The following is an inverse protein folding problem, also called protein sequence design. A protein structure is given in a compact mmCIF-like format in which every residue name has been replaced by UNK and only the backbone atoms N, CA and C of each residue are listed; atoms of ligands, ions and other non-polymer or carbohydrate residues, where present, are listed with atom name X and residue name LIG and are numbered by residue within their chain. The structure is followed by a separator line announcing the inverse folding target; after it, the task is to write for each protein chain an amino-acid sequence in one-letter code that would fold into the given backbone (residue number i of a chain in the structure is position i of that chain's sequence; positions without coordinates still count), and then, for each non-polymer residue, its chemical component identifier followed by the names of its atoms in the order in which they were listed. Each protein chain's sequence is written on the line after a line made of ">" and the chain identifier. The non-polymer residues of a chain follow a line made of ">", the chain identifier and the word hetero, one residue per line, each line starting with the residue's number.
data_IF_171876889030
#
_entry.id   IF_171876889030
#
_cell.length_a   1.000
_cell.length_b   1.000
_cell.length_c   1.000
_cell.angle_alpha   90.00
_cell.angle_beta   90.00
_cell.angle_gamma   90.00
#
_symmetry.space_group_name_H-M   'P 1'
#
loop_
_entity.id
_entity.type
_entity.pdbx_description
1 polymer ?
#
# COMPACT_ATOMS: atom_id res chain seq x y z
N UNK A 1 -30.17 3.55 -13.01
CA UNK A 1 -28.65 3.07 -12.81
C UNK A 1 -28.91 3.82 -10.75
N UNK A 2 -29.29 2.92 -10.11
CA UNK A 2 -29.05 3.51 -8.65
C UNK A 2 -27.53 3.93 -8.57
N UNK A 3 -27.61 5.48 -8.09
CA UNK A 3 -26.12 6.03 -8.07
C UNK A 3 -25.70 5.06 -6.16
N UNK A 4 -24.87 4.12 -6.46
CA UNK A 4 -24.35 3.70 -5.30
C UNK A 4 -23.61 4.76 -4.51
N UNK A 5 -24.53 4.99 -3.63
CA UNK A 5 -23.96 5.86 -2.98
C UNK A 5 -22.83 5.33 -1.81
N UNK A 6 -21.83 5.69 -1.59
CA UNK A 6 -20.89 4.80 -0.67
C UNK A 6 -21.34 5.13 1.00
N UNK A 7 -22.10 6.03 1.36
CA UNK A 7 -23.10 5.40 2.44
C UNK A 7 -23.97 4.34 2.66
N UNK A 8 -24.59 3.71 1.57
CA UNK A 8 -25.16 2.79 1.59
C UNK A 8 -24.75 1.25 1.46
N UNK A 9 -23.16 1.74 0.62
CA UNK A 9 -22.40 0.27 1.09
C UNK A 9 -21.52 0.17 2.44
N UNK A 10 -21.44 1.42 3.12
CA UNK A 10 -20.56 1.46 4.21
C UNK A 10 -21.85 1.68 5.20
N UNK A 11 -22.89 1.48 5.33
CA UNK A 11 -24.28 1.52 6.38
C UNK A 11 -24.59 -0.31 5.68
N UNK A 12 -24.47 -0.95 4.83
CA UNK A 12 -24.27 -2.42 4.44
C UNK A 12 -23.76 -2.94 5.56
N UNK A 13 -22.29 -2.44 5.65
CA UNK A 13 -21.28 -3.32 6.45
C UNK A 13 -21.44 -3.24 7.86
N UNK A 14 -21.75 -2.35 8.27
CA UNK A 14 -22.39 -1.87 9.51
C UNK A 14 -23.53 -3.17 9.88
N UNK A 15 -24.44 -3.39 9.39
CA UNK A 15 -25.59 -4.08 9.50
C UNK A 15 -25.62 -5.04 10.15
N UNK A 16 -24.87 -5.47 8.16
CA UNK A 16 -24.46 -7.27 8.47
C UNK A 16 -23.35 -7.66 9.22
N UNK A 17 -22.65 -6.78 10.03
CA UNK A 17 -21.28 -7.08 10.97
C UNK A 17 -22.44 -6.96 12.27
N UNK A 18 -22.95 -6.08 12.88
CA UNK A 18 -24.13 -5.74 13.65
C UNK A 18 -25.12 -7.37 14.08
N UNK A 19 -25.47 -7.08 12.81
CA UNK A 19 -26.35 -8.83 13.16
C UNK A 19 -25.53 -10.05 13.30
N UNK A 20 -24.26 -10.10 13.06
CA UNK A 20 -23.44 -11.13 13.18
C UNK A 20 -22.87 -10.94 14.66
N UNK A 21 -22.68 -10.15 14.95
CA UNK A 21 -22.05 -9.79 16.49
C UNK A 21 -20.63 -10.17 16.98
N UNK A 22 -20.35 -11.25 16.19
CA UNK A 22 -18.55 -12.39 16.70
C UNK A 22 -17.59 -11.24 16.59
N UNK A 23 -17.53 -9.88 15.95
CA UNK A 23 -16.40 -9.30 15.44
C UNK A 23 -16.00 -8.22 16.71
N UNK A 24 -17.17 -8.16 17.68
CA UNK A 24 -17.47 -7.04 18.80
C UNK A 24 -16.66 -7.27 20.10
N UNK A 25 -16.44 -8.86 20.48
CA UNK A 25 -15.57 -9.55 20.82
C UNK A 25 -14.00 -9.79 20.53
N UNK A 26 -14.04 -10.61 19.28
CA UNK A 26 -13.31 -11.08 19.01
C UNK A 26 -12.03 -10.17 18.17
N UNK A 27 -12.44 -8.89 18.08
CA UNK A 27 -11.70 -7.84 17.13
C UNK A 27 -11.65 -6.82 18.23
N UNK A 28 -11.95 -7.03 19.29
CA UNK A 28 -11.72 -5.39 20.03
C UNK A 28 -10.21 -4.90 20.71
N UNK A 29 -9.66 -5.73 20.50
CA UNK A 29 -8.08 -5.18 21.09
C UNK A 29 -6.92 -4.55 19.86
N UNK A 30 -7.25 -5.78 18.41
CA UNK A 30 -6.32 -5.69 17.51
C UNK A 30 -6.62 -4.73 16.37
N UNK A 31 -8.04 -3.99 16.57
CA UNK A 31 -8.79 -3.49 14.87
C UNK A 31 -9.66 -2.47 15.27
N UNK A 32 -9.21 -1.48 14.99
CA UNK A 32 -9.68 -0.04 14.83
C UNK A 32 -10.98 0.20 14.42
N UNK A 33 -11.19 -0.76 13.38
CA UNK A 33 -12.49 -0.54 12.45
C UNK A 33 -14.03 -1.01 13.33
N UNK A 34 -13.46 -2.33 14.04
CA UNK A 34 -14.79 -2.99 14.63
C UNK A 34 -14.75 -2.03 15.92
N UNK A 35 -14.42 -1.79 17.06
CA UNK A 35 -14.68 -1.12 18.21
C UNK A 35 -15.77 0.11 17.57
N UNK A 36 -15.09 1.02 16.75
CA UNK A 36 -15.82 1.91 16.37
C UNK A 36 -17.23 1.79 15.67
N UNK A 37 -16.97 0.72 14.53
CA UNK A 37 -18.34 0.25 13.77
C UNK A 37 -19.77 -0.23 15.21
N UNK A 38 -19.14 -0.77 15.93
CA UNK A 38 -19.79 -1.21 17.32
C UNK A 38 -20.22 -0.07 17.73
N UNK A 39 -19.90 0.85 18.41
CA UNK A 39 -19.66 2.35 19.32
C UNK A 39 -20.57 3.08 18.03
N UNK A 40 -20.56 3.39 16.91
CA UNK A 40 -21.55 4.27 16.04
C UNK A 40 -22.64 2.79 16.20
N UNK A 41 -22.89 2.24 15.71
CA UNK A 41 -24.48 1.03 15.49
C UNK A 41 -24.82 1.42 17.24
N UNK A 42 -24.26 1.07 17.97
CA UNK A 42 -24.77 1.12 19.81
C UNK A 42 -25.03 2.63 20.00
N UNK A 43 -24.24 3.43 19.86
CA UNK A 43 -25.21 4.74 19.49
C UNK A 43 -26.52 5.41 19.27
N UNK A 44 -26.48 4.40 17.59
CA UNK A 44 -27.52 4.96 16.84
C UNK A 44 -28.66 4.32 17.60
N UNK A 45 -28.64 3.17 18.31
CA UNK A 45 -30.00 2.49 18.88
C UNK A 45 -30.23 3.01 20.15
N UNK A 46 -29.31 3.34 21.27
CA UNK A 46 -29.46 4.62 22.05
C UNK A 46 -30.20 5.48 22.11
N UNK A 47 -29.78 6.53 20.38
CA UNK A 47 -29.97 7.85 20.69
C UNK A 47 -31.38 7.54 19.37
N UNK A 48 -31.18 6.84 18.85
CA UNK A 48 -32.42 6.78 17.76
C UNK A 48 -31.51 8.03 16.40
N UNK A 49 -30.29 8.85 16.61
CA UNK A 49 -29.81 9.37 15.64
C UNK A 49 -28.88 7.99 15.01
N UNK A 50 -29.65 8.76 13.11
CA UNK A 50 -28.71 7.29 12.19
C UNK A 50 -27.03 7.74 11.90
N UNK A 51 -25.69 7.19 12.23
CA UNK A 51 -24.91 7.23 11.43
C UNK A 51 -24.85 8.44 10.71
N UNK A 52 -23.81 9.75 10.82
CA UNK A 52 -23.86 10.13 9.48
C UNK A 52 -22.52 9.49 8.39
N UNK A 53 -22.97 10.49 6.74
CA UNK A 53 -22.17 10.49 5.85
C UNK A 53 -20.18 10.75 6.56
N UNK A 54 -20.04 11.19 7.13
CA UNK A 54 -18.50 11.45 7.95
C UNK A 54 -18.45 10.67 9.11
N UNK A 55 -19.35 9.92 9.92
CA UNK A 55 -18.87 8.88 10.37
C UNK A 55 -18.34 8.26 10.06
N UNK A 56 -19.50 7.71 8.75
CA UNK A 56 -19.31 6.12 8.09
C UNK A 56 -17.58 6.15 6.93
N UNK A 57 -17.68 7.82 6.57
CA UNK A 57 -15.86 7.86 5.75
C UNK A 57 -15.17 7.53 7.02
N UNK A 58 -15.00 7.80 7.93
CA UNK A 58 -14.36 7.85 9.04
C UNK A 58 -13.97 6.75 9.18
N UNK A 59 -15.41 5.25 9.83
CA UNK A 59 -15.40 4.23 10.07
C UNK A 59 -14.41 3.43 8.81
N UNK A 60 -14.98 3.60 7.93
CA UNK A 60 -14.02 2.82 6.80
C UNK A 60 -12.58 3.00 6.63
N UNK A 61 -12.00 4.14 6.89
CA UNK A 61 -10.59 4.88 7.00
C UNK A 61 -9.75 4.22 7.79
N UNK A 62 -10.32 3.43 8.90
CA UNK A 62 -9.85 2.80 9.65
C UNK A 62 -9.46 1.64 9.24
N UNK A 63 -10.10 0.91 8.78
CA UNK A 63 -9.64 -0.36 8.45
C UNK A 63 -8.05 -0.49 7.30
N UNK A 64 -7.24 -1.13 8.05
CA UNK A 64 -5.98 -1.19 7.78
C UNK A 64 -5.40 -2.51 6.39
N UNK A 65 -6.60 -2.94 6.11
CA UNK A 65 -6.06 -4.60 5.64
C UNK A 65 -5.35 -5.36 5.89
N UNK A 66 -5.54 -5.24 7.37
CA UNK A 66 -4.22 -6.02 7.81
C UNK A 66 -4.57 -7.92 8.08
N UNK A 67 -5.61 -8.54 7.40
CA UNK A 67 -6.01 -9.46 6.79
C UNK A 67 -6.42 -10.06 8.51
N UNK A 68 -6.91 -10.01 9.35
CA UNK A 68 -6.83 -10.33 10.96
C UNK A 68 -8.60 -11.29 10.85
N UNK A 69 -9.31 -10.22 10.35
CA UNK A 69 -10.29 -10.45 10.81
C UNK A 69 -11.13 -11.44 9.89
N UNK A 70 -11.66 -12.51 10.52
CA UNK A 70 -11.94 -13.81 10.12
C UNK A 70 -13.51 -14.08 8.48
N UNK A 71 -13.80 -12.78 8.85
CA UNK A 71 -15.07 -12.79 7.42
C UNK A 71 -14.39 -11.95 6.02
N UNK A 72 -13.53 -12.55 5.07
CA UNK A 72 -12.98 -11.88 3.89
C UNK A 72 -14.16 -10.94 2.96
N UNK A 73 -15.06 -11.65 2.65
CA UNK A 73 -15.92 -10.50 2.09
C UNK A 73 -15.88 -8.80 3.23
N UNK A 74 -15.97 -8.77 4.42
CA UNK A 74 -16.12 -7.55 4.45
C UNK A 74 -14.90 -6.53 4.34
N UNK A 75 -13.83 -6.98 4.08
CA UNK A 75 -12.45 -6.47 3.77
C UNK A 75 -13.12 -6.13 2.43
N UNK A 76 -13.60 -6.61 1.17
CA UNK A 76 -13.69 -6.08 -0.05
C UNK A 76 -14.92 -5.09 0.36
N UNK A 77 -15.71 -5.55 1.15
CA UNK A 77 -16.63 -4.28 1.02
C UNK A 77 -16.04 -3.21 1.40
N UNK A 78 -15.52 -3.09 2.44
CA UNK A 78 -15.02 -1.71 2.61
C UNK A 78 -13.55 -1.60 1.89
N UNK A 79 -13.55 -1.87 0.58
CA UNK A 79 -12.37 -0.82 0.02
C UNK A 79 -12.99 -0.71 -1.05
N UNK A 80 -14.28 -1.43 -0.99
CA UNK A 80 -15.11 -0.68 -2.24
C UNK A 80 -16.20 0.31 -1.77
N UNK A 81 -16.20 0.30 -0.55
CA UNK A 81 -16.83 1.46 0.51
C UNK A 81 -15.86 3.40 0.39
N UNK A 82 -14.50 2.55 0.42
CA UNK A 82 -13.36 3.37 0.67
C UNK A 82 -12.94 4.08 -1.32
N UNK A 83 -13.33 3.29 -1.92
CA UNK A 83 -13.12 3.61 -3.09
C UNK A 83 -14.50 4.53 -3.56
N UNK A 84 -15.30 4.02 -3.35
CA UNK A 84 -16.89 5.00 -3.72
C UNK A 84 -16.94 6.50 -3.10
N UNK A 85 -16.36 6.45 -1.46
CA UNK A 85 -15.93 7.88 -0.94
C UNK A 85 -14.51 8.40 -1.97
N UNK A 86 -13.79 8.16 -2.00
CA UNK A 86 -12.84 8.55 -2.80
C UNK A 86 -13.08 9.11 -4.32
N UNK A 87 -13.54 8.66 -5.25
CA UNK A 87 -14.36 9.15 -6.33
C UNK A 87 -15.50 10.30 -6.48
N UNK A 88 -15.89 10.10 -5.35
CA UNK A 88 -17.14 11.19 -4.83
C UNK A 88 -16.32 12.15 -4.55
N UNK A 89 -15.34 12.23 -3.44
CA UNK A 89 -14.92 13.23 -2.54
C UNK A 89 -13.24 13.39 -3.05
N UNK A 90 -12.80 12.66 -3.82
CA UNK A 90 -11.35 13.07 -3.50
C UNK A 90 -10.66 12.27 -2.64
N UNK A 91 -9.06 12.20 -2.23
CA UNK A 91 -8.04 11.84 -1.70
C UNK A 91 -8.09 13.46 -0.86
N UNK A 92 -7.64 13.30 0.30
CA UNK A 92 -6.98 14.58 1.31
C UNK A 92 -5.54 14.82 0.24
N UNK A 93 -5.17 15.92 0.60
CA UNK A 93 -3.63 16.02 -0.28
C UNK A 93 -2.60 15.42 0.70
N UNK A 94 -2.44 14.93 2.28
CA UNK A 94 -1.21 14.61 2.73
C UNK A 94 -1.21 13.14 2.32
N UNK A 95 -2.85 12.48 2.53
CA UNK A 95 -2.71 11.11 1.93
C UNK A 95 -2.03 10.59 0.49
N UNK A 96 -2.64 11.59 -0.39
CA UNK A 96 -2.11 11.51 -1.83
C UNK A 96 -1.01 12.09 -2.20
N UNK A 97 -0.30 12.35 -1.43
CA UNK A 97 1.36 12.43 -1.49
C UNK A 97 2.15 11.31 -0.95
N UNK A 98 1.59 10.74 0.45
CA UNK A 98 2.24 9.70 0.91
C UNK A 98 1.88 8.40 0.26
N UNK A 99 0.87 8.14 0.06
CA UNK A 99 0.72 6.86 -1.09
C UNK A 99 1.60 6.74 -2.29
N UNK A 100 1.82 7.60 -3.16
CA UNK A 100 2.80 7.61 -4.42
C UNK A 100 4.06 7.66 -3.57
N UNK A 101 5.03 6.89 -2.81
CA UNK A 101 5.78 6.74 -2.66
C UNK A 101 7.33 6.86 -3.23
N UNK A 102 6.94 6.23 -4.72
CA UNK A 102 8.13 6.91 -5.47
C UNK A 102 8.33 8.16 -5.76
N UNK A 103 7.00 9.00 -5.70
CA UNK A 103 7.00 9.96 -6.58
C UNK A 103 7.54 11.15 -5.50
N UNK A 104 7.22 10.68 -3.93
CA UNK A 104 7.64 11.23 -2.75
C UNK A 104 8.64 11.47 -2.64
N UNK A 105 9.27 9.87 -2.58
CA UNK A 105 11.28 9.83 -2.51
C UNK A 105 11.62 10.43 -3.86
N UNK A 106 11.89 10.40 -4.92
CA UNK A 106 12.08 11.14 -6.21
C UNK A 106 12.21 12.76 -5.70
N UNK A 107 11.20 13.43 -4.88
CA UNK A 107 11.05 14.52 -5.09
C UNK A 107 12.08 14.70 -3.77
N UNK A 108 12.33 14.30 -2.86
CA UNK A 108 13.47 14.30 -1.42
C UNK A 108 14.70 13.89 -2.03
N UNK A 109 14.90 13.12 -3.16
CA UNK A 109 16.25 12.44 -3.30
C UNK A 109 17.12 13.26 -3.91
N UNK A 110 16.25 14.70 -4.42
CA UNK A 110 17.20 15.45 -5.03
C UNK A 110 17.81 16.36 -4.19
N UNK A 111 17.74 16.61 -2.92
CA UNK A 111 18.77 17.11 -2.32
C UNK A 111 18.40 16.52 -0.68
N UNK A 112 19.16 15.22 -0.99
CA UNK A 112 18.63 14.39 0.43
C UNK A 112 19.20 14.75 1.93
N UNK A 113 20.31 15.70 1.71
CA UNK A 113 20.42 15.65 2.70
C UNK A 113 19.99 16.97 3.58
N UNK A 114 19.93 18.07 2.82
CA UNK A 114 18.79 19.45 3.11
C UNK A 114 17.37 18.41 3.38
N UNK A 115 17.09 17.66 2.76
CA UNK A 115 15.38 17.44 3.13
C UNK A 115 15.63 16.69 4.65
N UNK A 116 16.32 15.93 4.67
CA UNK A 116 16.61 15.02 5.99
C UNK A 116 16.67 15.81 6.88
N UNK A 117 17.53 16.97 6.99
CA UNK A 117 17.92 18.34 7.73
C UNK A 117 16.92 18.97 8.46
N UNK A 118 16.07 19.17 7.21
CA UNK A 118 14.48 19.92 7.34
C UNK A 118 13.64 19.13 7.90
N UNK A 119 13.13 17.75 8.04
CA UNK A 119 12.82 17.33 8.48
C UNK A 119 12.46 16.11 9.65
N UNK A 120 14.07 16.52 10.45
CA UNK A 120 15.14 16.28 11.65
C UNK A 120 14.53 17.71 12.33
N UNK A 121 14.71 19.17 11.94
CA UNK A 121 14.27 20.31 12.75
C UNK A 121 13.26 20.01 13.39
N UNK A 122 12.97 20.27 14.40
CA UNK A 122 11.59 20.25 15.78
C UNK A 122 10.69 21.21 14.71
N UNK A 123 11.07 22.67 14.42
CA UNK A 123 9.91 23.19 14.25
C UNK A 123 10.09 23.64 12.63
N UNK A 124 10.56 22.98 12.06
CA UNK A 124 10.74 23.08 10.47
C UNK A 124 9.93 21.87 10.29
N UNK A 125 10.31 20.51 10.70
CA UNK A 125 9.80 19.44 10.75
C UNK A 125 8.28 18.95 11.31
N UNK A 126 7.94 19.51 12.47
CA UNK A 126 6.55 19.80 12.42
C UNK A 126 5.54 20.57 11.85
N UNK A 127 6.29 21.64 11.05
CA UNK A 127 5.86 22.89 10.33
C UNK A 127 5.58 21.91 8.91
N UNK A 128 6.15 21.15 8.02
CA UNK A 128 6.19 20.21 6.62
C UNK A 128 5.11 19.25 7.47
N UNK A 129 4.75 18.61 8.42
CA UNK A 129 3.97 17.73 8.57
C UNK A 129 2.68 17.94 9.13
N UNK A 130 2.40 19.11 9.17
CA UNK A 130 1.45 19.77 9.56
C UNK A 130 0.52 20.02 8.21
N UNK A 131 1.40 20.65 7.30
CA UNK A 131 1.09 21.09 6.27
C UNK A 131 0.03 20.07 5.36
N UNK A 132 1.47 19.07 5.51
CA UNK A 132 0.86 17.86 4.79
C UNK A 132 0.16 16.73 5.41
N UNK A 133 -0.83 17.51 6.41
CA UNK A 133 -1.73 16.46 6.86
C UNK A 133 -0.92 15.20 8.01
N UNK A 134 0.25 15.40 8.07
CA UNK A 134 1.11 14.45 8.91
C UNK A 134 0.80 14.60 10.29
N UNK A 135 0.89 13.13 11.23
CA UNK A 135 0.86 13.64 12.70
C UNK A 135 1.81 14.29 13.06
N UNK A 136 2.37 15.32 14.15
CA UNK A 136 3.65 15.40 14.36
C UNK A 136 4.59 14.37 14.95
N UNK A 137 3.78 13.52 15.79
CA UNK A 137 5.05 12.44 16.04
C UNK A 137 5.15 11.39 15.23
N UNK A 138 4.68 11.23 14.15
CA UNK A 138 4.99 10.47 12.97
C UNK A 138 6.61 10.64 12.51
N UNK A 139 7.33 9.48 12.90
CA UNK A 139 8.94 9.64 12.37
C UNK A 139 8.49 9.55 10.87
N UNK A 140 9.25 9.85 10.01
CA UNK A 140 9.82 10.23 8.72
C UNK A 140 10.60 9.86 8.24
N UNK A 141 11.18 8.63 7.64
CA UNK A 141 12.41 8.08 7.82
C UNK A 141 13.40 8.96 6.90
N UNK A 142 14.66 8.49 6.97
CA UNK A 142 15.89 9.21 6.24
C UNK A 142 15.64 9.05 4.97
N UNK A 143 16.18 9.96 4.05
CA UNK A 143 15.96 9.47 2.40
C UNK A 143 17.50 9.22 2.24
N UNK A 144 17.90 8.18 1.62
CA UNK A 144 18.88 7.25 1.40
C UNK A 144 19.90 8.75 0.70
N UNK A 145 21.17 8.59 0.27
CA UNK A 145 22.00 9.26 -0.62
C UNK A 145 21.95 8.98 -1.56
N UNK A 146 21.90 7.09 -1.85
CA UNK A 146 21.20 6.58 -2.75
C UNK A 146 20.08 5.01 -2.97
N UNK A 147 19.41 5.23 -4.14
CA UNK A 147 18.85 4.65 -3.90
C UNK A 147 19.06 3.13 -4.36
N UNK A 148 17.87 1.97 -4.23
CA UNK A 148 18.21 0.72 -5.23
C UNK A 148 18.47 0.93 -6.55
N UNK A 149 17.29 1.66 -7.05
CA UNK A 149 17.50 1.70 -8.46
C UNK A 149 18.44 1.85 -9.23
N UNK A 150 18.99 3.27 -8.58
CA UNK A 150 20.50 3.88 -9.04
C UNK A 150 21.61 2.87 -8.89
N UNK A 151 21.72 2.12 -7.44
CA UNK A 151 22.21 1.53 -7.38
C UNK A 151 22.35 -0.05 -7.91
N UNK A 152 21.43 -0.52 -8.32
CA UNK A 152 21.53 -1.55 -9.52
C UNK A 152 21.87 -1.32 -10.81
N UNK A 153 21.66 -0.37 -10.77
CA UNK A 153 22.08 0.44 -12.41
C UNK A 153 23.52 0.10 -12.47
N UNK A 154 24.49 0.89 -11.62
CA UNK A 154 26.06 0.52 -11.07
C UNK A 154 26.27 -1.03 -11.14
N UNK A 155 25.76 -2.12 -10.79
CA UNK A 155 25.82 -3.11 -10.76
C UNK A 155 25.52 -3.80 -11.43
N UNK A 156 24.98 -3.24 -13.08
CA UNK A 156 24.69 -3.94 -14.16
C UNK A 156 23.47 -4.86 -13.82
N UNK A 157 22.32 -4.90 -12.81
CA UNK A 157 21.76 -5.60 -12.93
C UNK A 157 20.25 -5.44 -13.59
N UNK A 158 19.47 -4.37 -14.19
CA UNK A 158 18.89 -4.01 -15.34
C UNK A 158 19.15 -4.51 -16.16
N UNK A 159 20.19 -5.24 -16.39
CA UNK A 159 20.57 -6.12 -17.98
C UNK A 159 20.78 -7.30 -17.63
N UNK A 160 19.59 -8.30 -18.62
CA UNK A 160 19.55 -9.78 -17.92
C UNK A 160 20.87 -10.62 -19.09
N UNK A 161 21.08 -11.10 -18.00
CA UNK A 161 22.78 -11.65 -18.52
C UNK A 161 22.57 -12.39 -19.99
N UNK A 162 23.34 -12.17 -20.68
CA UNK A 162 23.78 -13.07 -21.97
C UNK A 162 23.48 -14.52 -21.99
N UNK A 163 24.35 -14.97 -21.46
CA UNK A 163 24.59 -16.83 -21.27
C UNK A 163 24.77 -16.73 -19.67
N UNK A 164 24.11 -17.52 -19.18
CA UNK A 164 24.11 -18.55 -17.67
C UNK A 164 23.81 -19.74 -17.95
N UNK A 165 24.32 -20.66 -16.95
CA UNK A 165 24.07 -21.94 -16.27
C UNK A 165 23.28 -21.80 -14.99
N UNK A 166 23.42 -20.52 -14.33
CA UNK A 166 23.01 -20.23 -13.17
C UNK A 166 21.17 -20.54 -13.44
N UNK A 167 20.58 -20.54 -12.30
CA UNK A 167 19.63 -20.08 -11.63
C UNK A 167 19.10 -18.58 -11.74
N UNK A 168 17.64 -18.19 -12.52
CA UNK A 168 18.04 -16.95 -12.35
C UNK A 168 16.46 -16.72 -11.67
N UNK A 169 16.93 -15.44 -11.07
CA UNK A 169 15.77 -14.78 -10.16
C UNK A 169 15.30 -13.37 -10.66
N UNK A 170 14.48 -12.52 -11.05
CA UNK A 170 13.79 -11.55 -11.15
C UNK A 170 13.43 -10.98 -10.03
N UNK A 171 14.26 -9.99 -9.35
CA UNK A 171 13.80 -9.21 -8.17
C UNK A 171 12.88 -8.12 -7.95
N UNK A 172 11.77 -8.41 -7.12
CA UNK A 172 10.77 -7.63 -7.19
C UNK A 172 11.12 -6.53 -5.81
N UNK A 173 11.98 -6.01 -5.66
CA UNK A 173 12.19 -4.86 -4.35
C UNK A 173 10.74 -3.94 -3.35
N UNK A 174 9.55 -3.61 -4.91
CA UNK A 174 9.11 -3.02 -4.06
C UNK A 174 9.31 -1.45 -3.52
N UNK A 175 8.40 -0.63 -3.22
CA UNK A 175 8.78 0.76 -2.91
C UNK A 175 9.18 1.11 -2.14
N UNK A 176 8.99 0.74 -0.89
CA UNK A 176 9.85 1.35 0.39
C UNK A 176 11.22 0.84 0.20
N UNK A 177 11.62 -0.53 -0.40
CA UNK A 177 12.89 -1.31 -0.18
C UNK A 177 13.89 -0.21 -0.98
N UNK A 178 13.01 -0.08 -2.31
CA UNK A 178 13.71 1.10 -3.41
C UNK A 178 14.50 1.96 -3.06
N UNK A 179 13.35 2.81 -2.48
CA UNK A 179 13.32 4.04 -2.51
C UNK A 179 13.82 4.88 -0.52
N UNK A 180 13.15 3.81 0.31
CA UNK A 180 14.01 4.18 1.55
C UNK A 180 14.59 3.47 2.46
N UNK A 181 14.69 2.37 2.12
CA UNK A 181 15.46 1.12 2.83
C UNK A 181 16.89 0.43 1.62
N UNK A 182 17.43 1.30 1.40
CA UNK A 182 17.85 0.65 0.19
C UNK A 182 19.25 -0.89 0.46
N UNK A 183 19.23 -0.75 1.88
CA UNK A 183 20.46 -1.75 2.29
C UNK A 183 19.20 -3.49 1.97
N UNK A 184 18.64 -3.09 2.51
CA UNK A 184 17.63 -4.63 2.21
C UNK A 184 17.58 -4.93 0.90
N UNK A 185 17.17 -4.85 -0.20
CA UNK A 185 17.60 -5.08 -1.19
C UNK A 185 19.33 -5.35 -1.61
N UNK A 186 19.90 -4.63 -1.08
CA UNK A 186 20.79 -4.89 -1.48
C UNK A 186 21.85 -6.07 -0.90
N UNK A 187 21.33 -6.06 0.52
CA UNK A 187 21.56 -7.61 0.97
C UNK A 187 20.80 -8.60 0.39
N UNK A 188 20.08 -8.81 -0.11
CA UNK A 188 18.89 -9.68 -0.92
C UNK A 188 19.55 -10.14 -2.16
N UNK A 189 19.93 -8.81 -3.23
CA UNK A 189 20.67 -9.70 -4.34
C UNK A 189 22.13 -10.30 -3.66
N UNK A 190 23.15 -9.64 -2.49
CA UNK A 190 24.28 -10.13 -2.00
C UNK A 190 23.62 -12.04 -1.75
N UNK A 191 22.86 -12.38 -1.11
CA UNK A 191 22.59 -14.05 -0.81
C UNK A 191 22.24 -14.29 -1.63
N UNK A 192 21.11 -14.06 -3.05
CA UNK A 192 20.94 -14.52 -3.99
C UNK A 192 22.22 -14.98 -4.87
N UNK A 193 23.24 -14.08 -4.80
CA UNK A 193 24.36 -14.50 -5.61
C UNK A 193 25.63 -14.99 -4.90
N UNK A 194 25.95 -15.04 -3.73
CA UNK A 194 26.71 -16.25 -3.49
C UNK A 194 26.03 -17.65 -3.44
N UNK A 195 24.48 -17.84 -3.37
CA UNK A 195 23.83 -19.11 -3.50
C UNK A 195 23.75 -19.51 -5.09
N UNK A 196 24.69 -19.02 -5.67
CA UNK A 196 24.85 -19.01 -7.40
C UNK A 196 23.96 -18.66 -8.10
N UNK A 197 22.87 -17.38 -7.64
CA UNK A 197 21.85 -16.81 -8.56
C UNK A 197 22.00 -15.96 -9.44
N UNK A 198 21.87 -16.24 -10.71
CA UNK A 198 21.84 -14.37 -11.43
C UNK A 198 20.50 -13.80 -11.21
N UNK A 199 21.09 -12.60 -11.04
CA UNK A 199 19.77 -11.42 -10.45
C UNK A 199 19.45 -10.62 -11.12
N UNK A 200 18.29 -10.30 -11.88
CA UNK A 200 17.78 -9.11 -12.69
C UNK A 200 17.05 -8.67 -12.28
N UNK A 201 17.33 -7.20 -11.91
CA UNK A 201 16.31 -5.99 -11.42
C UNK A 201 15.30 -5.54 -12.58
N UNK A 202 14.15 -6.38 -12.74
CA UNK A 202 13.19 -5.53 -14.09
C UNK A 202 12.97 -4.19 -13.73
N UNK A 203 12.24 -3.49 -14.68
CA UNK A 203 11.69 -1.81 -14.44
C UNK A 203 10.49 -2.46 -13.21
N UNK A 204 9.90 -1.67 -12.48
CA UNK A 204 8.86 -1.95 -11.84
C UNK A 204 8.60 -0.67 -11.09
N UNK A 205 7.14 -0.46 -10.63
CA UNK A 205 6.61 0.23 -9.57
C UNK A 205 6.48 -0.16 -8.23
N UNK A 206 5.44 0.32 -7.95
CA UNK A 206 4.78 -0.17 -6.51
C UNK A 206 3.78 -0.69 -7.02
N UNK A 207 3.93 -2.34 -5.82
CA UNK A 207 2.89 -3.13 -5.85
C UNK A 207 1.43 -2.84 -6.30
N UNK A 208 1.12 -1.57 -5.73
CA UNK A 208 -0.62 -0.76 -5.53
C UNK A 208 -0.95 -1.23 -4.18
N UNK A 209 -0.44 -1.65 -3.53
CA UNK A 209 -1.28 -1.74 -2.16
C UNK A 209 -1.72 -0.40 -1.42
N UNK A 210 -0.61 0.55 -0.95
CA UNK A 210 -1.04 1.79 -0.66
C UNK A 210 -2.45 2.56 -1.16
N UNK A 211 -2.13 2.67 -2.21
CA UNK A 211 -3.19 3.62 -3.09
C UNK A 211 -4.67 2.38 -2.75
N UNK A 212 -4.32 0.84 -3.34
CA UNK A 212 -5.83 -0.06 -3.06
C UNK A 212 -6.05 0.36 -1.54
N UNK A 213 -5.16 0.56 -0.60
CA UNK A 213 -5.82 0.79 1.06
C UNK A 213 -6.75 2.09 1.07
N UNK A 214 -5.58 3.15 0.33
CA UNK A 214 -7.02 4.22 0.27
C UNK A 214 -7.82 4.61 -0.90
N UNK A 215 -7.92 3.29 -1.39
CA UNK A 215 -9.31 3.83 -2.30
C UNK A 215 -8.99 4.34 -3.24
N UNK A 216 -7.68 4.72 -3.90
CA UNK A 216 -7.19 5.63 -5.20
C UNK A 216 -6.98 4.08 -6.00
N UNK A 217 -8.03 3.59 -6.77
CA UNK A 217 -8.24 2.54 -7.54
C UNK A 217 -7.68 2.76 -9.12
N UNK A 218 -7.27 3.91 -9.51
CA UNK A 218 -7.16 4.13 -10.35
C UNK A 218 -5.47 4.06 -10.45
N UNK A 219 -4.86 4.84 -9.52
CA UNK A 219 -3.09 5.06 -8.79
C UNK A 219 -2.68 3.49 -8.87
N UNK A 220 -3.46 2.59 -8.04
CA UNK A 220 -3.06 1.45 -7.87
C UNK A 220 -3.31 0.43 -8.99
N UNK A 221 -4.08 0.65 -10.13
CA UNK A 221 -4.34 -0.30 -11.02
C UNK A 221 -3.34 0.29 -12.38
N UNK A 222 -2.87 1.63 -12.33
CA UNK A 222 -1.35 1.87 -13.53
C UNK A 222 -0.11 1.49 -12.78
N UNK A 223 0.09 1.10 -11.35
CA UNK A 223 1.43 0.33 -11.10
C UNK A 223 0.85 -1.11 -11.41
N UNK A 224 0.47 -1.56 -11.14
CA UNK A 224 -0.23 -3.05 -11.32
C UNK A 224 0.00 -3.48 -12.83
N UNK A 225 -0.56 -2.81 -13.66
CA UNK A 225 -0.74 -2.93 -15.07
C UNK A 225 1.14 -2.91 -15.21
N UNK A 226 1.67 -1.80 -15.38
CA UNK A 226 3.33 -2.05 -15.68
C UNK A 226 3.71 -3.08 -14.94
N UNK A 227 3.80 -3.23 -13.81
CA UNK A 227 4.28 -4.56 -13.08
C UNK A 227 3.58 -6.29 -13.71
N UNK A 228 2.80 -6.07 -13.94
CA UNK A 228 2.22 -7.28 -14.72
C UNK A 228 3.28 -7.78 -16.07
N UNK A 229 3.15 -6.84 -16.90
CA UNK A 229 3.38 -6.66 -18.28
C UNK A 229 5.38 -7.18 -17.72
N UNK A 230 5.64 -6.03 -16.88
CA UNK A 230 7.34 -6.54 -16.79
C UNK A 230 7.33 -7.83 -16.24
N UNK A 231 6.85 -8.51 -15.32
CA UNK A 231 6.53 -9.28 -14.89
C UNK A 231 6.76 -10.54 -15.49
N UNK A 232 5.50 -10.52 -16.16
CA UNK A 232 5.19 -11.87 -17.53
C UNK A 232 6.84 -11.88 -18.66
N UNK A 233 6.68 -11.08 -18.89
CA UNK A 233 8.56 -10.99 -19.57
C UNK A 233 9.13 -12.03 -19.05
N UNK A 234 9.70 -11.15 -17.93
CA UNK A 234 10.82 -12.22 -17.34
C UNK A 234 9.88 -13.75 -17.01
N UNK A 235 9.19 -14.19 -16.47
CA UNK A 235 8.81 -15.33 -16.68
C UNK A 235 8.53 -16.40 -18.18
N UNK A 236 8.31 -15.72 -19.18
CA UNK A 236 8.74 -16.17 -20.09
C UNK A 236 10.41 -16.45 -20.54
N UNK A 237 10.95 -15.50 -20.31
CA UNK A 237 12.32 -15.63 -20.28
C UNK A 237 13.29 -16.55 -18.99
N UNK A 238 12.46 -17.60 -18.59
CA UNK A 238 13.04 -18.01 -17.59
C UNK A 238 13.33 -18.03 -16.08
N UNK A 239 13.16 -16.49 -15.63
CA UNK A 239 13.01 -16.32 -14.44
C UNK A 239 12.09 -16.38 -13.16
N UNK A 240 12.23 -17.08 -12.12
CA UNK A 240 11.83 -16.85 -11.32
C UNK A 240 11.62 -15.53 -10.36
N UNK A 241 10.44 -15.41 -9.58
CA UNK A 241 10.25 -13.69 -9.15
C UNK A 241 10.47 -14.07 -7.96
N UNK A 242 10.92 -13.41 -7.87
CA UNK A 242 11.04 -13.01 -5.76
C UNK A 242 10.99 -11.55 -5.41
N UNK A 243 10.55 -11.68 -4.00
CA UNK A 243 9.66 -10.17 -3.54
C UNK A 243 10.37 -10.32 -1.91
N UNK A 244 10.89 -9.25 -1.35
CA UNK A 244 11.58 -9.34 0.11
C UNK A 244 10.71 -8.68 0.58
N UNK A 245 9.45 -8.00 0.35
CA UNK A 245 8.22 -7.27 1.00
C UNK A 245 7.05 -8.59 1.21
N UNK A 246 6.50 -9.25 2.53
CA UNK A 246 5.64 -9.61 2.32
C UNK A 246 4.29 -8.81 1.46
N UNK A 247 3.95 -7.43 2.19
CA UNK A 247 2.92 -6.94 1.16
C UNK A 247 2.91 -7.16 -0.20
N UNK A 248 3.65 -6.63 -0.69
CA UNK A 248 4.58 -6.90 -2.20
C UNK A 248 4.07 -8.61 -2.26
N UNK A 249 4.47 -9.73 -1.55
CA UNK A 249 3.95 -10.82 -1.99
C UNK A 249 2.66 -11.42 -2.07
N UNK A 250 1.80 -11.00 -0.98
CA UNK A 250 0.44 -10.84 -1.04
C UNK A 250 -0.25 -10.50 -1.89
N UNK A 251 -0.20 -8.86 -2.73
CA UNK A 251 -0.49 -8.10 -3.44
C UNK A 251 -0.32 -9.16 -5.13
N UNK A 252 0.66 -9.53 -5.38
CA UNK A 252 1.20 -10.23 -6.57
C UNK A 252 0.67 -11.61 -6.88
N UNK A 253 0.37 -11.88 -5.25
CA UNK A 253 0.05 -13.39 -5.92
C UNK A 253 -1.64 -14.07 -5.15
N UNK A 254 -2.09 -13.15 -4.67
CA UNK A 254 -3.20 -13.37 -4.12
C UNK A 254 -4.86 -12.05 -4.34
N UNK A 255 -4.00 -10.85 -3.85
CA UNK A 255 -4.57 -10.14 -4.26
C UNK A 255 -5.06 -9.37 -6.05
N UNK A 256 -4.02 -9.72 -6.49
CA UNK A 256 -4.48 -9.73 -7.97
C UNK A 256 -4.95 -10.72 -8.85
N UNK A 257 -4.85 -11.91 -7.86
CA UNK A 257 -5.49 -13.31 -8.70
C UNK A 257 -7.03 -13.13 -8.21
N UNK A 258 -7.16 -12.74 -7.13
CA UNK A 258 -8.54 -12.72 -6.45
C UNK A 258 -9.47 -12.09 -7.36
N UNK A 259 -8.54 -10.38 -7.84
CA UNK A 259 -9.27 -9.28 -7.81
C UNK A 259 -9.59 -9.36 -9.64
N UNK A 260 -9.56 -10.63 -10.22
CA UNK A 260 -10.44 -10.37 -11.59
C UNK A 260 -11.51 -9.60 -12.02
N UNK A 261 -11.83 -8.76 -10.76
CA UNK A 261 -12.84 -7.51 -11.02
C UNK A 261 -11.90 -6.02 -11.40
N UNK A 262 -11.06 -6.66 -11.54
CA UNK A 262 -9.75 -5.23 -11.64
C UNK A 262 -9.29 -5.06 -13.18
N UNK A 263 -10.39 -5.30 -13.98
CA UNK A 263 -10.47 -5.73 -15.50
C UNK A 263 -10.78 -4.11 -15.56
N UNK A 264 -10.50 -3.18 -16.48
CA UNK A 264 -11.09 -1.73 -16.66
C UNK A 264 -12.48 -2.15 -17.31
#
# INVERSE_FOLDING_TARGET
>A
MEKFEPENKARKIVDECADCDICRFLMDADCLFFPELYRLYDKEIETGEKITSEELRKLVDFCNFCALCPCPPVRANITEAKTLFIDRDGLKFGVRTLEDVERMAKLCEVFPRSTNMLFRGKTTGDLIKKVAGIHPDRQIPTFPEENFPRWAKKHKLISKPQKSANRKIAYFAGCTANYLFPDVPKAVVEVFRINGFDVYFPEQKCCGMPSMLEGDRELALGFVQLNIDRLAEVVQDGYDIVCSCPTCGVMLKHVLKEGANYSP
#
